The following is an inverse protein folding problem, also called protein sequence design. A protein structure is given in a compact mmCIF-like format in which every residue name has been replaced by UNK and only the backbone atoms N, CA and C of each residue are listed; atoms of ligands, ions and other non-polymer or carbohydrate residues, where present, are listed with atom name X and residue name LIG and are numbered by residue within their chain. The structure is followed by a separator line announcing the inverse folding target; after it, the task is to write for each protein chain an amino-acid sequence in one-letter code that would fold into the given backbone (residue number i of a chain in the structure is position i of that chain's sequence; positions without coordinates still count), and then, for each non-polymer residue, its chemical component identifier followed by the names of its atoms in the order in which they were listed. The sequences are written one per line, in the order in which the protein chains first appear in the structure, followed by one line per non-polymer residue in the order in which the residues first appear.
data_IF_043473445814
#
_entry.id   IF_043473445814
#
_cell.length_a   1.000
_cell.length_b   1.000
_cell.length_c   1.000
_cell.angle_alpha   90.00
_cell.angle_beta   90.00
_cell.angle_gamma   90.00
#
_symmetry.space_group_name_H-M   'P 1'
#
loop_
_entity.id
_entity.type
_entity.pdbx_description
1 polymer ?
#
# COMPACT_ATOMS: atom_id res chain seq x y z
N UNK A 1 10.91 9.99 -19.90
CA UNK A 1 9.40 8.91 -19.13
C UNK A 1 9.52 8.40 -18.29
N UNK A 2 8.71 9.11 -17.52
CA UNK A 2 8.79 8.99 -15.96
C UNK A 2 7.67 7.84 -15.92
N UNK A 3 7.21 6.72 -15.97
CA UNK A 3 6.09 5.55 -15.62
C UNK A 3 5.55 6.18 -14.18
N UNK A 4 5.07 7.18 -14.14
CA UNK A 4 4.24 6.91 -12.85
C UNK A 4 3.38 5.81 -12.27
N UNK A 5 4.01 4.66 -11.76
CA UNK A 5 3.52 3.57 -11.27
C UNK A 5 2.19 4.19 -10.03
N UNK A 6 1.42 4.69 -10.80
CA UNK A 6 -0.16 4.66 -9.85
C UNK A 6 -0.46 3.18 -9.61
N UNK A 7 0.67 2.54 -7.98
CA UNK A 7 0.19 1.68 -7.54
C UNK A 7 -0.77 2.16 -6.20
N UNK A 8 -2.36 1.63 -7.00
CA UNK A 8 -3.04 1.82 -5.52
C UNK A 8 -3.05 0.68 -4.50
N UNK A 9 -3.26 1.07 -3.22
CA UNK A 9 -3.88 0.33 -2.53
C UNK A 9 -5.06 -0.26 -1.89
N UNK A 10 -5.68 -1.40 -1.95
CA UNK A 10 -7.45 -1.85 -1.73
C UNK A 10 -7.53 -2.37 -0.32
N UNK A 11 -8.40 -1.78 0.05
CA UNK A 11 -8.61 -1.94 1.26
C UNK A 11 -10.29 -2.25 1.85
N UNK A 12 -10.40 -3.24 2.66
CA UNK A 12 -12.15 -3.62 2.60
C UNK A 12 -12.56 -2.77 3.45
N UNK A 13 -13.60 -2.02 3.49
CA UNK A 13 -14.95 -1.01 3.99
C UNK A 13 -15.09 -1.66 4.98
N UNK A 14 -14.90 -1.31 6.61
CA UNK A 14 -15.13 -1.76 7.81
C UNK A 14 -16.61 -2.07 7.61
N UNK A 15 -17.76 -1.32 6.95
CA UNK A 15 -19.71 -1.70 7.37
C UNK A 15 -19.71 -2.61 6.15
N UNK A 16 -19.25 -2.29 4.73
CA UNK A 16 -19.80 -3.06 3.90
C UNK A 16 -19.00 -4.49 3.39
N UNK A 17 -17.36 -4.20 4.06
CA UNK A 17 -16.30 -5.31 3.60
C UNK A 17 -16.34 -4.86 1.87
N UNK A 18 -16.66 -3.62 1.09
CA UNK A 18 -16.61 -3.94 -0.38
C UNK A 18 -14.79 -3.01 -0.39
N UNK A 19 -14.21 -3.55 -1.49
CA UNK A 19 -12.88 -2.96 -1.54
C UNK A 19 -12.94 -1.03 -1.75
N UNK A 20 -12.14 -0.95 -1.31
CA UNK A 20 -11.92 0.71 -1.61
C UNK A 20 -10.59 1.08 -1.69
N UNK A 21 -10.39 1.84 -2.17
CA UNK A 21 -8.92 2.54 -2.11
C UNK A 21 -8.18 3.04 -0.94
N UNK A 22 -7.37 2.32 -0.37
CA UNK A 22 -6.21 2.58 0.69
C UNK A 22 -5.45 3.92 0.49
N UNK A 23 -5.12 4.63 1.97
CA UNK A 23 -4.15 5.51 1.75
C UNK A 23 -2.98 5.42 1.42
N UNK A 24 -2.48 3.76 1.53
CA UNK A 24 -1.17 3.53 1.07
C UNK A 24 -0.82 1.83 1.41
N UNK A 25 0.13 1.44 1.03
CA UNK A 25 0.88 -0.07 1.15
C UNK A 25 1.12 0.03 2.98
N UNK A 26 0.90 -1.29 3.51
CA UNK A 26 1.69 -1.26 4.21
C UNK A 26 2.57 -1.87 5.00
N UNK A 27 3.59 -2.13 6.08
CA UNK A 27 5.22 -2.61 6.23
C UNK A 27 4.74 -4.06 5.61
N UNK A 28 3.83 -4.77 5.74
CA UNK A 28 3.87 -6.41 5.54
C UNK A 28 4.07 -6.21 4.31
N UNK A 29 2.75 -5.48 3.08
CA UNK A 29 2.68 -5.97 1.83
C UNK A 29 4.19 -5.31 1.26
N UNK A 30 4.45 -4.22 1.72
CA UNK A 30 6.14 -4.23 1.40
C UNK A 30 7.39 -4.95 1.20
N UNK A 31 7.21 -5.50 2.44
CA UNK A 31 8.17 -7.23 2.98
C UNK A 31 7.75 -8.04 1.76
N UNK A 32 6.78 -8.23 1.17
CA UNK A 32 6.36 -9.68 0.57
C UNK A 32 6.77 -8.97 -0.66
N UNK A 33 6.69 -8.13 -1.03
CA UNK A 33 6.93 -7.34 -2.45
C UNK A 33 8.00 -7.37 -2.39
N UNK A 34 9.21 -7.47 -1.12
CA UNK A 34 10.23 -7.64 -1.44
C UNK A 34 11.00 -5.95 -1.55
N UNK A 35 10.33 -5.15 -1.12
CA UNK A 35 10.65 -3.20 -1.03
C UNK A 35 11.05 -3.67 0.28
N UNK A 36 11.67 -2.48 0.61
CA UNK A 36 11.78 -1.38 1.92
C UNK A 36 11.52 0.04 1.65
N UNK A 37 10.80 0.17 2.96
CA UNK A 37 9.90 1.51 2.58
C UNK A 37 10.82 2.79 2.50
N UNK A 38 12.22 2.77 2.05
CA UNK A 38 12.73 3.90 1.14
C UNK A 38 12.71 3.90 0.14
N UNK A 39 12.81 2.21 -0.14
CA UNK A 39 12.87 1.95 -1.81
C UNK A 39 11.21 2.09 -2.65
N UNK A 40 10.27 1.55 -1.42
CA UNK A 40 8.84 2.26 -1.89
C UNK A 40 8.32 3.95 -1.90
N UNK A 41 9.00 4.60 -1.08
CA UNK A 41 9.20 5.89 -1.07
C UNK A 41 10.03 6.83 -2.27
N UNK A 42 11.09 6.25 -2.40
CA UNK A 42 11.43 6.59 -4.19
C UNK A 42 10.80 6.25 -5.00
N UNK A 43 10.03 4.86 -5.24
CA UNK A 43 9.13 4.88 -6.43
C UNK A 43 7.77 5.99 -6.25
N UNK A 44 7.52 6.79 -4.79
CA UNK A 44 6.83 6.69 -5.32
C UNK A 44 5.37 6.43 -4.43
N UNK A 45 5.43 5.33 -3.91
CA UNK A 45 4.47 4.66 -2.98
C UNK A 45 3.96 5.01 -1.85
N UNK A 46 2.98 5.28 -1.77
CA UNK A 46 2.13 5.72 -0.45
C UNK A 46 2.44 4.42 0.69
N UNK A 47 2.95 5.16 1.70
CA UNK A 47 3.07 4.10 3.31
C UNK A 47 1.94 4.29 4.10
N UNK A 48 1.15 3.38 4.96
CA UNK A 48 0.85 3.76 5.71
C UNK A 48 0.99 2.98 6.99
N UNK A 49 2.06 3.59 7.50
CA UNK A 49 2.39 3.33 9.11
C UNK A 49 1.42 2.50 10.15
N UNK A 50 0.14 3.27 10.09
CA UNK A 50 -0.80 2.62 10.93
C UNK A 50 -1.68 1.33 10.76
N UNK A 51 -1.57 1.23 9.55
CA UNK A 51 -2.12 -0.12 9.33
C UNK A 51 -1.42 -0.98 9.47
N UNK A 52 -2.02 -2.19 9.94
CA UNK A 52 -1.32 -3.36 10.78
C UNK A 52 -1.80 -4.60 10.20
N UNK A 53 -2.81 -4.41 8.92
CA UNK A 53 -3.28 -5.66 8.06
C UNK A 53 -2.32 -5.98 7.16
N UNK A 54 -1.73 -7.45 7.42
CA UNK A 54 -0.96 -7.79 6.43
C UNK A 54 -1.45 -8.25 4.93
N UNK A 55 -2.95 -8.55 4.83
CA UNK A 55 -3.62 -8.73 4.06
C UNK A 55 -4.77 -7.72 4.32
N UNK A 56 -5.80 -7.27 2.91
CA UNK A 56 -7.22 -7.02 2.60
C UNK A 56 -8.07 -8.22 3.19
#
# INVERSE_FOLDING_TARGET
MSFDIIAESFVKSPNDAKPRRGRGFTKGELKEAGLSIKEARDMGLMFDSRRKTLHS
#
